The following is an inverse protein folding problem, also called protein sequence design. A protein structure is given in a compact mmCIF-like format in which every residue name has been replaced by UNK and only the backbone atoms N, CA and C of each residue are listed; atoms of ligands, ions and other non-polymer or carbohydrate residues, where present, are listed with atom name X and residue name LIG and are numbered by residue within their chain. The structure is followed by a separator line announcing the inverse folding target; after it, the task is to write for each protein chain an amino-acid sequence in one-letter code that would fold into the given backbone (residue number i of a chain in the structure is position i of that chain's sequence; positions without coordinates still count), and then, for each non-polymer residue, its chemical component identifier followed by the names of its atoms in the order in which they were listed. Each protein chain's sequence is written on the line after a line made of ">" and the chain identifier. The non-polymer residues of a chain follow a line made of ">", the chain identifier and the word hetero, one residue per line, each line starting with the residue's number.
data_IF_893732393301
#
_entry.id   IF_893732393301
#
_cell.length_a   1.000
_cell.length_b   1.000
_cell.length_c   1.000
_cell.angle_alpha   90.00
_cell.angle_beta   90.00
_cell.angle_gamma   90.00
#
_symmetry.space_group_name_H-M   'P 1'
#
loop_
_entity.id
_entity.type
_entity.pdbx_description
1 polymer ?
#
# COMPACT_ATOMS: atom_id res chain seq x y z
N UNK A 1 -32.07 32.82 -24.52
CA UNK A 1 -31.26 33.42 -25.53
C UNK A 1 -29.97 33.48 -24.61
N UNK A 2 -29.28 33.30 -23.83
CA UNK A 2 -28.42 32.32 -24.49
C UNK A 2 -27.92 31.46 -23.22
N UNK A 3 -27.41 29.55 -23.07
CA UNK A 3 -26.71 29.31 -22.65
C UNK A 3 -25.50 29.33 -22.27
N UNK A 4 -24.49 29.40 -21.12
CA UNK A 4 -23.17 29.47 -20.81
C UNK A 4 -22.99 28.27 -19.99
N UNK A 5 -22.41 27.51 -21.16
CA UNK A 5 -21.64 26.55 -21.07
C UNK A 5 -20.39 26.50 -20.56
N UNK A 6 -20.27 26.14 -19.31
CA UNK A 6 -19.48 25.60 -18.57
C UNK A 6 -17.77 24.51 -18.81
N UNK A 7 -17.42 24.63 -19.37
CA UNK A 7 -16.64 23.56 -20.45
C UNK A 7 -15.65 23.43 -19.08
N UNK A 8 -15.87 21.95 -19.26
CA UNK A 8 -14.80 20.83 -18.74
C UNK A 8 -13.88 20.85 -19.60
N UNK A 9 -13.01 21.59 -18.81
CA UNK A 9 -11.09 21.16 -20.01
C UNK A 9 -10.68 19.87 -18.90
N UNK A 10 -10.68 18.81 -19.47
CA UNK A 10 -10.21 18.12 -19.62
C UNK A 10 -8.40 18.11 -18.96
N UNK A 11 -7.84 16.88 -18.20
CA UNK A 11 -6.23 17.45 -17.39
C UNK A 11 -5.79 17.75 -18.37
N UNK A 12 -5.11 18.83 -18.74
CA UNK A 12 -3.76 19.22 -19.59
C UNK A 12 -2.62 17.93 -19.41
N UNK A 13 -2.04 17.61 -20.38
CA UNK A 13 -0.74 16.63 -20.32
C UNK A 13 0.21 16.74 -19.47
N UNK A 14 0.41 18.34 -18.65
CA UNK A 14 1.83 18.37 -17.99
C UNK A 14 1.09 18.17 -16.45
N UNK A 15 -0.14 18.28 -16.41
CA UNK A 15 -1.10 18.24 -15.09
C UNK A 15 -1.14 16.40 -14.77
N UNK A 16 -1.53 15.60 -15.65
CA UNK A 16 -1.41 14.32 -15.69
C UNK A 16 0.05 14.12 -15.46
N UNK A 17 1.28 14.39 -16.08
CA UNK A 17 2.28 13.91 -16.06
C UNK A 17 3.01 14.12 -14.48
N UNK A 18 2.77 14.99 -13.73
CA UNK A 18 2.56 15.44 -12.42
C UNK A 18 1.86 14.71 -11.64
N UNK A 19 0.81 14.55 -11.65
CA UNK A 19 0.00 13.91 -11.13
C UNK A 19 0.37 12.11 -11.19
N UNK A 20 0.86 11.55 -12.32
CA UNK A 20 1.42 10.21 -11.94
C UNK A 20 2.71 10.45 -11.53
N UNK A 21 3.36 11.29 -11.57
CA UNK A 21 4.69 11.12 -10.95
C UNK A 21 4.78 11.15 -9.55
N UNK A 22 3.30 12.40 -8.92
CA UNK A 22 3.16 12.20 -7.80
C UNK A 22 2.69 10.62 -6.78
N UNK A 23 2.09 10.22 -7.59
CA UNK A 23 1.20 8.60 -7.65
C UNK A 23 2.28 7.88 -7.54
N UNK A 24 3.24 7.57 -8.46
CA UNK A 24 4.40 6.62 -8.56
C UNK A 24 5.14 6.73 -6.99
N UNK A 25 5.44 8.01 -6.87
CA UNK A 25 6.12 8.38 -5.83
C UNK A 25 5.40 7.71 -4.54
N UNK A 26 4.15 8.14 -4.35
CA UNK A 26 3.46 7.68 -3.04
C UNK A 26 3.52 6.01 -2.91
N UNK A 27 3.17 5.10 -4.17
CA UNK A 27 3.10 3.64 -4.67
C UNK A 27 4.46 3.22 -4.48
N UNK A 28 5.69 3.89 -4.58
CA UNK A 28 7.24 3.50 -4.43
C UNK A 28 7.39 3.67 -2.99
N UNK A 29 6.77 4.73 -2.13
CA UNK A 29 6.98 4.87 -0.76
C UNK A 29 6.48 4.20 -0.08
N UNK A 30 4.66 3.31 0.08
CA UNK A 30 4.39 2.78 0.42
C UNK A 30 5.15 1.08 0.53
N UNK A 31 5.66 1.01 -0.65
CA UNK A 31 6.52 -0.11 -0.88
C UNK A 31 7.82 -0.80 -0.04
N UNK A 32 8.00 0.46 0.06
CA UNK A 32 9.48 0.55 1.14
C UNK A 32 9.48 0.88 2.56
N UNK A 33 8.22 1.26 2.93
CA UNK A 33 8.12 1.41 4.34
C UNK A 33 8.52 0.50 5.56
N UNK A 34 7.73 -0.83 4.84
CA UNK A 34 7.70 -2.10 5.77
C UNK A 34 9.16 -2.76 5.96
N UNK A 35 9.94 -2.72 5.06
CA UNK A 35 11.33 -3.27 5.01
C UNK A 35 12.41 -2.38 5.52
N UNK A 36 11.94 -1.25 5.80
CA UNK A 36 12.70 -0.26 6.70
C UNK A 36 12.60 -0.26 8.03
N UNK A 37 11.40 -0.94 8.66
CA UNK A 37 10.85 -0.97 9.90
C UNK A 37 11.34 -2.10 10.27
N UNK A 38 11.43 -3.42 9.62
CA UNK A 38 11.41 -4.38 10.21
C UNK A 38 12.97 -4.65 9.98
N UNK A 39 13.72 -3.87 9.09
CA UNK A 39 15.41 -3.64 9.79
C UNK A 39 15.81 -2.56 10.74
N UNK A 40 15.01 -2.38 11.11
CA UNK A 40 15.31 -0.89 12.45
C UNK A 40 14.76 -1.82 13.32
N UNK A 41 13.73 -2.91 13.31
CA UNK A 41 12.88 -3.38 14.13
C UNK A 41 14.18 -4.88 15.02
N UNK A 42 14.80 -5.33 13.76
CA UNK A 42 16.04 -6.16 13.88
C UNK A 42 16.96 -5.96 15.01
N UNK A 43 17.29 -4.25 15.12
CA UNK A 43 18.37 -3.95 15.81
C UNK A 43 18.13 -3.23 16.62
N UNK A 44 17.08 -2.35 16.88
CA UNK A 44 16.67 -1.49 17.57
C UNK A 44 15.52 -2.04 19.06
N UNK A 45 14.74 -3.31 18.44
CA UNK A 45 13.35 -4.27 18.99
C UNK A 45 14.29 -4.78 20.54
N UNK A 46 13.06 -4.96 20.85
CA UNK A 46 13.00 -6.04 22.23
C UNK A 46 14.16 -7.27 22.70
N UNK A 47 14.80 -7.41 21.24
CA UNK A 47 15.46 -8.20 20.91
C UNK A 47 16.89 -7.69 20.20
N UNK A 48 17.69 -6.87 20.41
CA UNK A 48 18.25 -6.54 19.35
C UNK A 48 19.73 -7.43 19.10
N UNK A 49 20.00 -7.73 17.73
CA UNK A 49 21.19 -8.60 17.51
C UNK A 49 22.03 -7.84 17.30
N UNK A 50 23.28 -8.14 17.54
CA UNK A 50 24.56 -7.25 17.64
C UNK A 50 24.41 -6.88 16.41
N UNK A 51 25.24 -5.35 15.74
CA UNK A 51 25.38 -4.63 15.16
C UNK A 51 26.63 -5.60 14.25
N UNK A 52 26.74 -6.55 13.64
CA UNK A 52 28.04 -6.85 13.12
C UNK A 52 27.45 -6.97 11.67
N UNK A 53 28.56 -6.89 10.64
CA UNK A 53 28.81 -6.63 9.61
C UNK A 53 27.92 -8.09 8.78
N UNK A 54 28.27 -9.02 9.37
CA UNK A 54 27.55 -10.40 9.45
C UNK A 54 26.05 -10.41 9.17
N UNK A 55 25.66 -9.70 10.83
CA UNK A 55 24.28 -10.08 11.13
C UNK A 55 23.41 -8.77 10.38
N UNK A 56 24.10 -7.71 9.67
CA UNK A 56 23.28 -6.58 8.86
C UNK A 56 23.00 -7.36 7.37
N UNK A 57 24.47 -7.84 6.32
CA UNK A 57 24.21 -8.84 5.31
C UNK A 57 23.16 -10.21 5.72
N UNK A 58 22.85 -10.45 6.91
CA UNK A 58 22.12 -11.69 6.36
C UNK A 58 20.59 -11.15 6.99
N UNK A 59 20.20 -10.22 7.71
CA UNK A 59 19.01 -9.31 7.54
C UNK A 59 18.60 -8.92 6.51
N UNK A 60 19.96 -8.14 5.83
CA UNK A 60 19.30 -7.86 4.27
C UNK A 60 19.05 -8.32 3.48
N UNK A 61 19.70 -10.06 3.33
CA UNK A 61 19.56 -10.71 2.38
C UNK A 61 17.89 -11.65 2.52
N UNK A 62 17.69 -12.15 4.03
CA UNK A 62 16.35 -12.15 4.23
C UNK A 62 15.13 -11.59 3.89
N UNK A 63 15.36 -10.11 3.61
CA UNK A 63 14.43 -9.10 3.70
C UNK A 63 14.56 -9.33 1.83
N UNK A 64 15.40 -9.14 1.16
CA UNK A 64 15.26 -9.28 -0.31
C UNK A 64 14.61 -10.47 -0.60
N UNK A 65 15.47 -11.37 -0.03
CA UNK A 65 14.59 -13.06 -0.54
C UNK A 65 13.06 -12.84 -0.04
N UNK A 66 13.01 -12.65 0.91
CA UNK A 66 11.17 -12.35 1.15
C UNK A 66 10.60 -11.88 0.33
N UNK A 67 11.05 -10.32 0.23
CA UNK A 67 10.23 -9.39 -1.03
C UNK A 67 10.12 -10.22 -2.47
N UNK A 68 11.39 -11.19 -2.61
CA UNK A 68 11.24 -11.80 -4.00
C UNK A 68 10.42 -12.55 -4.23
N UNK A 69 10.25 -13.29 -2.89
CA UNK A 69 9.49 -14.77 -2.51
C UNK A 69 7.49 -14.16 -2.72
N UNK A 70 7.81 -13.36 -1.95
CA UNK A 70 6.52 -12.51 -1.97
C UNK A 70 5.87 -12.04 -2.92
N UNK A 71 6.53 -11.23 -3.66
CA UNK A 71 5.86 -10.98 -4.65
C UNK A 71 5.75 -11.71 -5.94
N UNK A 72 6.72 -12.85 -5.92
CA UNK A 72 6.41 -13.68 -7.17
C UNK A 72 5.67 -14.84 -6.77
N UNK A 73 4.95 -15.12 -5.37
CA UNK A 73 4.27 -16.20 -5.15
C UNK A 73 3.05 -15.42 -4.88
N UNK A 74 3.07 -14.88 -3.40
CA UNK A 74 1.36 -14.22 -3.38
C UNK A 74 0.80 -13.56 -4.61
N UNK A 75 2.18 -12.10 -4.63
CA UNK A 75 1.66 -11.24 -5.72
C UNK A 75 1.07 -12.04 -7.15
N UNK A 76 2.13 -12.53 -7.82
CA UNK A 76 2.04 -13.15 -9.59
C UNK A 76 0.84 -14.34 -9.39
N UNK A 77 1.21 -15.22 -8.95
CA UNK A 77 0.28 -16.36 -8.78
C UNK A 77 -1.02 -16.55 -7.71
N UNK A 78 -1.38 -15.57 -6.60
CA UNK A 78 -2.46 -15.66 -5.84
C UNK A 78 -3.32 -14.47 -6.86
N UNK A 79 -2.54 -12.99 -6.82
CA UNK A 79 -3.65 -12.36 -7.01
C UNK A 79 -3.37 -11.67 -8.15
N UNK A 80 -2.30 -12.01 -9.28
CA UNK A 80 -2.90 -11.69 -11.10
C UNK A 80 -3.83 -12.94 -11.14
N UNK A 81 -3.41 -14.56 -10.84
CA UNK A 81 -4.59 -15.09 -11.52
C UNK A 81 -6.16 -14.70 -10.40
N UNK A 82 -6.22 -14.13 -9.56
CA UNK A 82 -7.79 -13.67 -8.91
C UNK A 82 -7.68 -12.46 -9.98
N UNK A 83 -8.01 -12.39 -11.24
CA UNK A 83 -7.87 -11.14 -11.96
C UNK A 83 -10.13 -11.81 -12.72
N UNK A 84 -10.72 -10.83 -13.00
CA UNK A 84 -11.89 -10.56 -13.91
C UNK A 84 -11.51 -9.81 -14.85
N UNK A 85 -11.43 -10.42 -16.00
CA UNK A 85 -11.56 -9.67 -17.24
C UNK A 85 -10.50 -8.65 -16.90
N UNK A 86 -9.36 -8.94 -16.75
CA UNK A 86 -8.73 -7.85 -16.45
C UNK A 86 -8.25 -6.59 -15.60
N UNK A 87 -9.53 -6.50 -14.61
CA UNK A 87 -9.01 -6.10 -13.81
C UNK A 87 -9.10 -6.71 -12.44
N UNK A 88 -7.61 -6.96 -11.82
CA UNK A 88 -6.92 -7.36 -10.81
C UNK A 88 -7.54 -6.57 -9.10
N UNK A 89 -7.28 -7.83 -8.34
CA UNK A 89 -7.52 -7.35 -6.80
C UNK A 89 -8.44 -7.54 -6.30
N UNK A 90 -9.05 -6.82 -5.18
CA UNK A 90 -10.39 -6.45 -4.19
C UNK A 90 -11.18 -6.38 -5.16
N UNK A 91 -10.72 -5.11 -5.95
CA UNK A 91 -11.89 -4.47 -6.48
C UNK A 91 -12.85 -5.08 -7.33
N UNK A 92 -11.94 -6.29 -8.16
CA UNK A 92 -12.84 -7.43 -8.63
C UNK A 92 -13.66 -8.47 -8.20
N UNK A 93 -13.30 -8.64 -6.92
CA UNK A 93 -13.97 -9.06 -6.03
C UNK A 93 -15.48 -8.63 -5.54
N UNK A 94 -15.14 -7.40 -5.60
CA UNK A 94 -16.06 -6.30 -5.12
C UNK A 94 -17.30 -6.84 -6.04
N UNK A 95 -16.67 -6.47 -7.60
CA UNK A 95 -17.30 -6.11 -8.48
C UNK A 95 -18.28 -7.54 -9.13
N UNK A 96 -17.45 -8.78 -8.47
CA UNK A 96 -18.27 -10.30 -8.80
C UNK A 96 -19.52 -10.32 -7.44
N UNK A 97 -19.23 -9.62 -6.67
CA UNK A 97 -20.43 -9.38 -5.55
C UNK A 97 -22.00 -8.95 -5.90
N UNK A 98 -21.93 -8.98 -7.81
CA UNK A 98 -23.07 -8.60 -8.30
C UNK A 98 -23.78 -9.50 -8.31
N UNK A 99 -25.34 -9.11 -7.78
CA UNK A 99 -26.20 -10.40 -7.84
C UNK A 99 -26.45 -10.46 -9.20
N UNK A 100 -26.62 -11.77 -9.88
CA UNK A 100 -26.81 -11.83 -10.66
C UNK A 100 -27.04 -13.57 -11.15
N UNK A 101 -27.44 -14.25 -10.24
CA UNK A 101 -28.26 -15.56 -10.13
C UNK A 101 -29.63 -15.20 -9.18
N UNK A 102 -30.26 -15.37 -10.19
CA UNK A 102 -32.45 -15.72 -9.73
C UNK A 102 -31.82 -17.14 -9.18
N UNK A 103 -31.92 -17.40 -7.71
CA UNK A 103 -32.13 -18.22 -7.47
C UNK A 103 -30.85 -18.43 -5.96
N UNK A 104 -29.88 -17.34 -5.69
CA UNK A 104 -29.28 -18.25 -4.18
C UNK A 104 -29.76 -17.83 -3.20
N UNK A 105 -29.42 -18.86 -2.12
CA UNK A 105 -29.79 -19.00 -0.69
C UNK A 105 -29.51 -17.27 -0.43
N UNK A 106 -30.56 -16.72 0.51
CA UNK A 106 -30.30 -15.75 1.35
C UNK A 106 -28.90 -15.86 1.88
N UNK A 107 -28.92 -16.34 2.62
CA UNK A 107 -27.51 -16.51 3.57
C UNK A 107 -26.66 -16.56 2.89
N UNK A 108 -26.11 -17.31 1.73
CA UNK A 108 -25.11 -17.07 1.02
C UNK A 108 -24.89 -15.64 0.73
N UNK A 109 -25.37 -15.01 -0.24
CA UNK A 109 -25.60 -13.68 -0.26
C UNK A 109 -25.34 -13.10 0.79
N UNK A 110 -26.03 -12.76 2.17
CA UNK A 110 -25.47 -11.93 2.95
C UNK A 110 -23.76 -12.25 3.46
N UNK A 111 -23.42 -13.85 3.58
CA UNK A 111 -21.74 -13.96 3.38
C UNK A 111 -20.67 -13.64 2.64
N UNK A 112 -21.21 -13.63 1.12
CA UNK A 112 -20.23 -12.93 0.20
C UNK A 112 -20.03 -11.06 0.32
N UNK A 113 -21.45 -10.58 0.82
CA UNK A 113 -21.37 -9.23 1.39
C UNK A 113 -20.96 -8.68 1.94
N UNK A 114 -20.80 -9.81 3.10
CA UNK A 114 -19.93 -9.19 4.72
C UNK A 114 -18.78 -9.66 4.42
N UNK A 115 -17.64 -10.42 3.54
CA UNK A 115 -16.38 -11.02 3.12
C UNK A 115 -16.23 -9.70 2.49
N UNK A 116 -16.93 -9.27 1.11
CA UNK A 116 -16.64 -8.07 0.29
C UNK A 116 -16.60 -6.96 1.28
N UNK A 117 -17.46 -6.26 1.87
CA UNK A 117 -17.43 -5.40 2.98
C UNK A 117 -16.23 -5.64 3.94
N UNK A 118 -15.44 -6.28 4.60
CA UNK A 118 -14.71 -6.99 5.53
C UNK A 118 -13.11 -6.21 4.74
N UNK A 119 -13.03 -7.02 3.38
CA UNK A 119 -12.20 -7.00 2.57
C UNK A 119 -12.21 -5.58 2.30
N UNK A 120 -12.74 -4.71 2.29
CA UNK A 120 -13.30 -3.42 1.48
C UNK A 120 -12.28 -2.28 2.63
N UNK A 121 -13.73 -2.71 3.99
CA UNK A 121 -12.38 -1.85 5.14
C UNK A 121 -11.25 -2.14 5.55
N UNK A 122 -10.31 -3.74 5.28
CA UNK A 122 -9.29 -3.82 5.52
C UNK A 122 -8.26 -3.18 4.70
N UNK A 123 -8.76 -2.66 3.36
CA UNK A 123 -8.43 -2.16 2.41
C UNK A 123 -7.81 -0.77 2.74
N UNK A 124 -8.75 -0.08 2.95
CA UNK A 124 -9.84 1.44 3.39
C UNK A 124 -8.08 1.58 4.60
N UNK A 125 -8.48 0.61 5.60
CA UNK A 125 -7.34 0.71 6.55
C UNK A 125 -5.98 0.43 6.78
N UNK A 126 -5.61 0.17 5.72
CA UNK A 126 -4.37 0.05 5.03
C UNK A 126 -3.75 1.15 3.84
N UNK A 127 -4.60 2.38 3.70
CA UNK A 127 -4.71 3.05 2.68
C UNK A 127 -4.35 3.89 3.75
N UNK A 128 -4.94 4.36 4.77
CA UNK A 128 -4.81 5.48 5.75
C UNK A 128 -3.59 5.36 6.57
N UNK A 129 -3.54 3.65 7.12
CA UNK A 129 -2.42 3.62 8.36
C UNK A 129 -0.86 3.99 7.18
N UNK A 130 -0.90 3.69 5.72
CA UNK A 130 1.07 3.57 5.15
C UNK A 130 0.98 5.49 5.48
N UNK A 131 0.38 6.12 4.72
CA UNK A 131 0.49 7.53 5.00
C UNK A 131 1.11 7.97 6.32
N UNK A 132 0.49 7.69 6.78
CA UNK A 132 0.99 8.27 8.10
C UNK A 132 2.44 7.36 8.76
N UNK A 133 2.07 6.35 8.55
CA UNK A 133 3.94 5.47 8.62
C UNK A 133 5.00 5.86 7.89
N UNK A 134 4.67 6.13 6.77
CA UNK A 134 5.81 6.77 5.90
C UNK A 134 6.03 8.45 6.53
N UNK A 135 4.87 8.92 6.83
CA UNK A 135 5.31 10.67 7.51
C UNK A 135 6.26 10.53 8.86
N UNK A 136 6.06 9.56 9.46
CA UNK A 136 6.47 9.36 10.47
C UNK A 136 8.15 8.56 10.66
N UNK A 137 7.71 8.20 9.64
CA UNK A 137 8.97 7.09 9.03
C UNK A 137 10.44 8.18 8.61
N UNK A 138 9.65 8.75 8.06
CA UNK A 138 10.66 10.19 7.34
C UNK A 138 11.21 11.25 8.38
N UNK A 139 10.35 11.56 9.14
CA UNK A 139 10.64 12.37 10.61
C UNK A 139 11.89 11.94 11.41
N UNK A 140 11.19 10.61 11.43
CA UNK A 140 12.40 9.61 12.65
C UNK A 140 13.44 9.63 11.65
N UNK A 141 13.83 9.33 10.08
CA UNK A 141 15.08 9.38 9.11
C UNK A 141 15.96 11.05 9.31
N UNK A 142 15.23 11.64 9.06
CA UNK A 142 15.79 13.14 9.63
C UNK A 142 16.45 13.43 10.75
N UNK A 143 15.47 13.35 12.28
CA UNK A 143 16.58 12.88 13.10
C UNK A 143 18.33 12.47 13.11
N UNK A 144 18.17 11.48 12.22
CA UNK A 144 19.04 10.23 11.86
C UNK A 144 20.01 11.14 10.97
N UNK A 145 19.53 11.91 10.50
CA UNK A 145 20.65 12.58 9.27
C UNK A 145 21.37 14.40 9.37
N UNK A 146 20.80 14.84 10.27
CA UNK A 146 21.33 15.83 11.02
C UNK A 146 20.89 16.21 12.47
N UNK A 147 21.55 16.48 13.45
CA UNK A 147 20.95 17.10 14.96
C UNK A 147 20.38 18.70 14.29
N UNK A 148 20.44 19.08 13.62
CA UNK A 148 20.26 20.48 13.27
C UNK A 148 18.61 20.69 13.09
N UNK A 149 17.92 20.18 12.90
CA UNK A 149 16.55 20.31 12.73
C UNK A 149 15.53 19.33 14.56
N UNK A 150 15.93 19.84 15.41
CA UNK A 150 15.65 19.50 16.42
C UNK A 150 14.47 20.17 17.27
N UNK A 151 14.28 21.48 16.69
CA UNK A 151 13.64 22.66 16.47
C UNK A 151 11.88 22.42 16.25
N UNK A 152 12.35 21.78 15.18
CA UNK A 152 10.84 21.65 14.09
C UNK A 152 10.33 20.51 14.34
N UNK A 153 10.60 19.00 15.41
CA UNK A 153 9.94 18.35 15.78
C UNK A 153 8.95 18.15 16.95
N UNK A 154 7.67 18.84 16.74
CA UNK A 154 6.86 19.43 17.69
C UNK A 154 6.19 17.88 18.59
N UNK A 155 6.01 17.74 19.60
CA UNK A 155 5.76 16.87 20.42
C UNK A 155 4.68 15.85 20.28
#
# INVERSE_FOLDING_TARGET
>A
MTDAGNGDRGPSGRYLRTLSLAALGVVYGDIGTSPLYALRECFTGSHPIALTRENVLGVLSLILWSLVIVISLKYLVFVMRADNRGEGGIMALLALVRPRRPGSKAGERWLLLAVGLFGAALLYGDSMITPAISVLSAVEGLEVATPVFQPYVVP
#
